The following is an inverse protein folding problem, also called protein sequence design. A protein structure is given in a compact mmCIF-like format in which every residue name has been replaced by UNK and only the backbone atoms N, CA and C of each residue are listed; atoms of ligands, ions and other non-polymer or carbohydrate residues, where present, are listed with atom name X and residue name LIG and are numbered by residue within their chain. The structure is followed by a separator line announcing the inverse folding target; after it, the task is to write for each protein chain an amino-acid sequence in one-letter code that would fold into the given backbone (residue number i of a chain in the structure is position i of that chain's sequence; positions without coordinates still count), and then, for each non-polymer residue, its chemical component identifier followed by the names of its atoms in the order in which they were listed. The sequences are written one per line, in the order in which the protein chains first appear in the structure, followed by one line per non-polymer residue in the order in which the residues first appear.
data_IF_227042195488
#
_entry.id   IF_227042195488
#
_cell.length_a   1.000
_cell.length_b   1.000
_cell.length_c   1.000
_cell.angle_alpha   90.00
_cell.angle_beta   90.00
_cell.angle_gamma   90.00
#
_symmetry.space_group_name_H-M   'P 1'
#
loop_
_entity.id
_entity.type
_entity.pdbx_description
1 polymer ?
#
# COMPACT_ATOMS: atom_id res chain seq x y z
N UNK A 1 -25.52 38.62 -29.71
CA UNK A 1 -25.78 39.75 -30.26
C UNK A 1 -26.88 40.03 -31.03
N UNK A 2 -28.11 40.83 -31.05
CA UNK A 2 -28.81 41.14 -31.64
C UNK A 2 -29.18 40.49 -33.25
N UNK A 3 -29.90 40.15 -34.15
CA UNK A 3 -29.28 40.18 -36.01
C UNK A 3 -29.20 41.15 -36.51
N UNK A 4 -29.85 42.60 -35.94
CA UNK A 4 -29.87 43.55 -36.37
C UNK A 4 -28.38 43.76 -36.34
N UNK A 5 -28.07 44.59 -35.26
CA UNK A 5 -26.75 44.78 -34.74
C UNK A 5 -25.34 44.07 -35.62
N UNK A 6 -25.91 43.13 -35.70
CA UNK A 6 -24.37 42.19 -36.14
C UNK A 6 -24.41 42.56 -38.21
N UNK A 7 -25.75 42.76 -38.22
CA UNK A 7 -25.90 43.91 -39.74
C UNK A 7 -24.96 45.02 -40.10
N UNK A 8 -25.19 45.50 -38.64
CA UNK A 8 -25.00 47.21 -38.83
C UNK A 8 -23.38 47.14 -38.81
N UNK A 9 -22.72 45.77 -37.83
CA UNK A 9 -21.41 46.02 -37.26
C UNK A 9 -20.22 45.33 -38.67
N UNK A 10 -21.22 44.39 -39.03
CA UNK A 10 -20.53 43.97 -40.65
C UNK A 10 -20.56 44.71 -41.46
N UNK A 11 -21.45 45.48 -42.10
CA UNK A 11 -21.62 46.63 -42.66
C UNK A 11 -20.31 47.94 -42.51
N UNK A 12 -20.27 47.97 -41.16
CA UNK A 12 -19.16 49.45 -40.61
C UNK A 12 -17.97 49.22 -41.12
N UNK A 13 -17.70 47.84 -40.66
CA UNK A 13 -15.78 47.50 -39.97
C UNK A 13 -15.76 46.12 -40.87
N UNK A 14 -16.50 45.69 -41.45
CA UNK A 14 -16.27 44.81 -42.31
C UNK A 14 -16.79 44.99 -43.64
N UNK A 15 -16.82 45.92 -44.50
CA UNK A 15 -17.53 46.00 -45.72
C UNK A 15 -17.65 45.11 -46.97
N UNK A 16 -16.23 44.68 -47.22
CA UNK A 16 -16.15 43.49 -48.18
C UNK A 16 -16.60 42.34 -47.98
N UNK A 17 -16.97 42.02 -46.77
CA UNK A 17 -17.49 41.06 -46.34
C UNK A 17 -19.23 40.68 -46.23
N UNK A 18 -19.91 41.67 -46.48
CA UNK A 18 -21.42 42.05 -46.23
C UNK A 18 -22.08 40.93 -47.41
N UNK A 19 -21.36 40.39 -48.02
CA UNK A 19 -22.08 40.11 -49.48
C UNK A 19 -21.71 38.70 -48.82
N UNK A 20 -21.14 38.11 -48.22
CA UNK A 20 -20.54 36.75 -48.47
C UNK A 20 -21.57 36.00 -47.65
N UNK A 21 -21.83 34.26 -48.24
CA UNK A 21 -22.33 33.69 -47.82
C UNK A 21 -21.76 33.05 -46.68
N UNK A 22 -23.45 32.30 -45.85
CA UNK A 22 -22.95 31.45 -44.56
C UNK A 22 -21.93 30.77 -44.69
N UNK A 23 -21.08 29.95 -45.82
CA UNK A 23 -20.81 29.06 -45.86
C UNK A 23 -19.24 29.27 -45.73
N UNK A 24 -18.99 30.90 -46.47
CA UNK A 24 -18.02 31.75 -45.97
C UNK A 24 -17.73 31.39 -44.13
N UNK A 25 -18.58 31.77 -43.67
CA UNK A 25 -18.09 32.46 -42.64
C UNK A 25 -18.05 31.31 -41.32
N UNK A 26 -18.54 30.18 -42.15
CA UNK A 26 -19.08 28.50 -41.18
C UNK A 26 -17.36 28.69 -41.11
N UNK A 27 -16.56 28.37 -42.46
CA UNK A 27 -15.39 28.76 -42.91
C UNK A 27 -14.14 28.89 -42.19
N UNK A 28 -14.39 30.30 -41.83
CA UNK A 28 -13.84 31.08 -41.32
C UNK A 28 -13.96 30.96 -40.14
N UNK A 29 -14.84 30.97 -38.93
CA UNK A 29 -15.23 30.13 -37.75
C UNK A 29 -14.61 28.93 -37.46
N UNK A 30 -14.40 28.28 -38.33
CA UNK A 30 -13.42 26.82 -38.25
C UNK A 30 -12.13 26.97 -38.37
N UNK A 31 -11.44 28.02 -39.21
CA UNK A 31 -10.41 28.38 -39.26
C UNK A 31 -9.99 29.13 -37.80
N UNK A 32 -10.57 29.88 -37.14
CA UNK A 32 -10.46 30.52 -36.39
C UNK A 32 -10.17 29.71 -34.82
N UNK A 33 -11.26 28.50 -35.17
CA UNK A 33 -11.47 27.79 -33.96
C UNK A 33 -10.22 26.94 -34.39
N UNK A 34 -9.35 26.38 -35.60
CA UNK A 34 -8.44 25.78 -35.43
C UNK A 34 -7.17 26.49 -35.21
N UNK A 35 -7.11 27.99 -35.22
CA UNK A 35 -5.95 28.36 -34.97
C UNK A 35 -5.22 28.63 -33.32
N UNK A 36 -4.22 28.35 -33.88
CA UNK A 36 -3.49 28.12 -32.15
C UNK A 36 -3.44 29.38 -31.37
N UNK A 37 -3.98 29.20 -30.34
CA UNK A 37 -3.83 30.37 -29.27
C UNK A 37 -2.81 29.98 -28.57
N UNK A 38 -2.30 31.16 -28.18
CA UNK A 38 -1.66 31.22 -26.56
C UNK A 38 -1.85 30.25 -25.41
N UNK A 39 -2.98 30.16 -25.11
CA UNK A 39 -3.66 29.37 -23.94
C UNK A 39 -3.49 27.80 -24.87
N UNK A 40 -4.21 27.73 -25.97
CA UNK A 40 -3.71 26.11 -26.32
C UNK A 40 -2.62 25.78 -26.28
N UNK A 41 -1.56 26.54 -26.60
CA UNK A 41 -0.23 26.11 -26.58
C UNK A 41 0.53 25.41 -25.61
N UNK A 42 0.14 26.34 -24.66
CA UNK A 42 0.59 26.40 -22.87
C UNK A 42 0.13 24.85 -22.72
N UNK A 43 -1.45 24.85 -22.77
CA UNK A 43 -2.16 23.30 -22.44
C UNK A 43 -1.68 22.23 -22.81
N UNK A 44 -1.22 22.43 -24.46
CA UNK A 44 -0.39 21.41 -25.53
C UNK A 44 0.98 20.84 -24.73
N UNK A 45 1.80 21.87 -24.60
CA UNK A 45 2.73 21.76 -23.99
C UNK A 45 2.77 21.22 -22.33
N UNK A 46 1.87 21.52 -21.47
CA UNK A 46 1.56 20.85 -20.28
C UNK A 46 1.65 19.39 -20.40
N UNK A 47 0.31 19.34 -20.96
CA UNK A 47 -0.10 18.07 -21.31
C UNK A 47 1.11 16.87 -21.78
N UNK A 48 2.11 17.92 -22.86
CA UNK A 48 3.13 16.81 -23.14
C UNK A 48 4.15 16.78 -22.36
N UNK A 49 4.21 17.18 -21.74
CA UNK A 49 5.52 17.13 -19.97
C UNK A 49 4.80 16.43 -18.87
N UNK A 50 3.33 16.33 -19.27
CA UNK A 50 2.72 14.95 -18.38
C UNK A 50 2.69 14.05 -18.87
N UNK A 51 2.75 13.37 -19.87
CA UNK A 51 3.13 12.43 -20.81
C UNK A 51 4.48 11.95 -20.58
N UNK A 52 5.45 12.92 -20.77
CA UNK A 52 7.07 12.53 -20.93
C UNK A 52 7.41 11.89 -19.08
N UNK A 53 6.64 12.72 -18.43
CA UNK A 53 6.82 12.34 -17.29
C UNK A 53 6.52 10.99 -16.71
N UNK A 54 5.16 10.90 -17.18
CA UNK A 54 4.69 9.49 -17.00
C UNK A 54 4.87 8.51 -17.65
N UNK A 55 5.82 8.91 -18.87
CA UNK A 55 6.81 7.53 -19.55
C UNK A 55 7.54 7.42 -18.53
N UNK A 56 8.33 8.51 -17.94
CA UNK A 56 9.78 8.08 -17.27
C UNK A 56 9.40 7.38 -15.54
N UNK A 57 8.33 7.68 -15.04
CA UNK A 57 7.73 7.05 -14.25
C UNK A 57 7.81 5.64 -14.41
N UNK A 58 7.21 5.38 -15.60
CA UNK A 58 6.10 3.73 -16.10
C UNK A 58 7.96 2.64 -16.20
N UNK A 59 8.57 3.39 -17.31
CA UNK A 59 9.94 2.66 -17.13
C UNK A 59 11.01 2.76 -15.62
N UNK A 60 10.90 3.54 -14.99
CA UNK A 60 11.51 3.69 -13.73
C UNK A 60 11.08 2.48 -12.60
N UNK A 61 9.52 2.27 -13.02
CA UNK A 61 8.50 1.22 -12.51
C UNK A 61 9.12 -0.27 -13.22
N UNK A 62 9.55 -0.23 -14.55
CA UNK A 62 9.74 -1.45 -14.65
C UNK A 62 10.97 -1.80 -14.68
N UNK A 63 11.88 -0.84 -13.96
CA UNK A 63 12.87 -1.04 -13.79
C UNK A 63 13.27 -1.45 -12.52
N UNK A 64 12.96 -1.16 -11.35
CA UNK A 64 12.37 -1.66 -10.31
C UNK A 64 12.34 -3.04 -10.21
N UNK A 65 10.91 -3.46 -10.99
CA UNK A 65 10.14 -4.97 -11.01
C UNK A 65 10.72 -5.81 -10.93
N UNK A 66 11.95 -5.16 -12.46
CA UNK A 66 12.96 -6.34 -12.49
C UNK A 66 14.30 -6.49 -12.25
N UNK A 67 14.08 -5.62 -11.37
CA UNK A 67 15.52 -5.67 -9.90
C UNK A 67 17.18 -5.78 -10.73
N UNK A 68 17.15 -4.63 -12.03
CA UNK A 68 17.91 -3.95 -12.68
C UNK A 68 19.27 -2.77 -12.13
N UNK A 69 19.58 -2.44 -12.11
CA UNK A 69 20.52 -1.39 -11.71
C UNK A 69 19.83 0.15 -12.05
N UNK A 70 19.99 0.85 -11.49
CA UNK A 70 19.29 2.47 -11.80
C UNK A 70 19.88 2.72 -13.51
N UNK A 71 21.15 2.29 -13.72
CA UNK A 71 22.18 3.06 -14.70
C UNK A 71 21.75 2.35 -16.03
N UNK A 72 20.80 1.28 -16.10
CA UNK A 72 20.04 0.44 -17.25
C UNK A 72 19.53 1.79 -18.13
N UNK A 73 18.72 2.86 -17.82
CA UNK A 73 18.20 4.00 -18.27
C UNK A 73 18.87 4.67 -19.46
N UNK A 74 19.80 4.83 -18.91
CA UNK A 74 20.99 5.10 -19.71
C UNK A 74 22.24 4.45 -20.46
N UNK A 75 21.96 3.85 -19.69
CA UNK A 75 23.08 2.81 -20.66
C UNK A 75 22.49 1.90 -21.76
N UNK A 76 21.18 1.29 -21.72
CA UNK A 76 20.76 0.82 -22.80
C UNK A 76 19.08 1.29 -22.93
N UNK A 77 18.25 1.81 -22.49
CA UNK A 77 17.39 2.25 -22.52
C UNK A 77 16.95 3.60 -23.37
N UNK A 78 17.44 4.68 -22.82
CA UNK A 78 17.57 5.45 -24.43
C UNK A 78 18.30 5.39 -25.66
N UNK A 79 19.76 4.28 -25.56
CA UNK A 79 20.51 3.99 -26.61
C UNK A 79 19.66 3.24 -27.46
N UNK A 80 18.73 2.44 -26.81
CA UNK A 80 17.30 1.55 -27.87
C UNK A 80 16.51 2.12 -28.34
N UNK A 81 16.06 3.29 -27.47
CA UNK A 81 15.38 4.34 -28.07
C UNK A 81 15.49 4.87 -29.10
N UNK A 82 16.50 5.38 -29.29
CA UNK A 82 17.40 6.29 -30.61
C UNK A 82 17.57 5.41 -31.55
N UNK A 83 17.83 4.07 -31.62
CA UNK A 83 17.54 3.46 -32.57
C UNK A 83 16.53 3.23 -33.26
N UNK A 84 15.56 3.07 -32.45
CA UNK A 84 14.07 2.46 -32.51
C UNK A 84 13.66 3.84 -33.58
N UNK A 85 14.00 5.32 -33.38
CA UNK A 85 13.14 6.56 -33.38
C UNK A 85 13.89 6.48 -35.26
N UNK A 86 15.13 6.40 -35.15
CA UNK A 86 15.91 6.42 -36.25
C UNK A 86 15.71 5.59 -37.68
N UNK A 87 15.51 4.24 -37.00
CA UNK A 87 15.75 3.16 -37.83
C UNK A 87 14.02 2.75 -37.95
N UNK A 88 12.78 2.91 -37.11
CA UNK A 88 11.71 2.59 -37.73
C UNK A 88 10.70 3.59 -37.56
N UNK A 89 10.54 4.70 -36.74
CA UNK A 89 10.08 6.26 -36.90
C UNK A 89 11.02 6.63 -37.92
N UNK A 90 12.06 7.03 -37.99
CA UNK A 90 12.44 7.78 -39.18
C UNK A 90 12.29 9.70 -38.71
N UNK A 91 12.44 9.74 -37.54
CA UNK A 91 12.72 10.87 -36.70
C UNK A 91 13.44 11.38 -35.97
N UNK A 92 14.17 12.32 -35.73
CA UNK A 92 15.23 13.10 -35.14
C UNK A 92 14.69 12.56 -33.25
N UNK A 93 15.98 11.73 -32.74
CA UNK A 93 15.43 11.09 -31.59
C UNK A 93 15.83 12.15 -30.28
N UNK A 94 16.42 13.60 -30.74
CA UNK A 94 16.84 14.06 -29.69
C UNK A 94 15.41 14.67 -29.10
N UNK A 95 14.22 14.85 -29.90
CA UNK A 95 13.40 15.31 -29.29
C UNK A 95 12.47 14.59 -28.21
N UNK A 96 12.51 13.38 -28.78
CA UNK A 96 11.88 12.02 -27.40
C UNK A 96 12.98 11.79 -26.28
N UNK A 97 14.11 11.12 -26.40
CA UNK A 97 15.09 10.98 -25.86
C UNK A 97 15.26 12.39 -24.24
N UNK A 98 15.93 13.41 -25.25
CA UNK A 98 15.91 14.79 -24.16
C UNK A 98 14.39 14.70 -23.11
N UNK A 99 13.20 13.90 -23.50
CA UNK A 99 12.38 14.55 -23.13
C UNK A 99 12.10 13.67 -21.68
N UNK A 100 12.44 12.46 -21.73
CA UNK A 100 12.15 11.37 -20.98
C UNK A 100 13.15 10.97 -20.44
N UNK A 101 13.70 11.44 -18.90
CA UNK A 101 14.58 11.96 -17.83
C UNK A 101 14.77 10.58 -17.30
N UNK A 102 15.80 9.48 -17.72
CA UNK A 102 15.99 8.25 -17.52
C UNK A 102 17.41 8.20 -16.89
N UNK A 103 18.48 8.96 -16.51
CA UNK A 103 19.87 8.78 -15.79
C UNK A 103 19.80 8.47 -14.65
N UNK A 104 20.95 7.70 -14.26
CA UNK A 104 20.80 6.68 -12.73
C UNK A 104 20.12 7.29 -11.49
N UNK A 105 20.65 8.89 -11.74
CA UNK A 105 20.06 9.25 -10.30
C UNK A 105 18.13 9.87 -10.71
N UNK A 106 17.78 10.13 -11.79
CA UNK A 106 16.58 10.32 -12.04
C UNK A 106 15.61 9.26 -12.12
N UNK A 107 16.01 7.68 -12.40
CA UNK A 107 15.46 6.66 -12.61
C UNK A 107 15.19 6.30 -10.59
N UNK A 108 16.96 6.18 -9.49
CA UNK A 108 16.55 6.22 -8.73
C UNK A 108 15.37 6.77 -7.44
N UNK A 109 15.66 8.53 -8.29
CA UNK A 109 14.40 9.28 -7.24
C UNK A 109 13.10 8.80 -7.68
N UNK A 110 12.56 8.30 -8.36
CA UNK A 110 11.45 8.31 -9.12
C UNK A 110 11.03 7.07 -8.51
N UNK A 111 12.36 5.67 -8.07
CA UNK A 111 11.94 4.80 -7.30
C UNK A 111 11.67 5.15 -6.03
N UNK A 112 11.87 5.85 -5.18
CA UNK A 112 11.80 6.47 -3.78
C UNK A 112 10.90 7.02 -3.68
N UNK A 113 10.49 7.82 -4.81
CA UNK A 113 9.45 8.59 -4.64
C UNK A 113 8.52 7.71 -4.81
N UNK A 114 8.19 6.56 -5.88
CA UNK A 114 6.73 5.57 -5.59
C UNK A 114 7.32 4.79 -4.53
N UNK A 115 8.35 4.48 -3.85
CA UNK A 115 7.86 3.72 -2.40
C UNK A 115 7.63 4.68 -1.54
N UNK A 116 8.09 5.67 -1.40
CA UNK A 116 7.54 6.50 -0.34
C UNK A 116 5.65 6.87 -0.27
N UNK A 117 5.84 6.74 -1.21
CA UNK A 117 4.28 7.11 -1.98
C UNK A 117 3.24 5.38 -1.02
N UNK A 118 3.86 4.21 -1.48
CA UNK A 118 3.56 2.86 -1.45
C UNK A 118 3.61 2.85 0.20
N UNK A 119 4.70 3.33 0.58
CA UNK A 119 4.84 3.11 2.01
C UNK A 119 3.49 3.39 3.08
N UNK A 120 3.44 5.51 2.77
CA UNK A 120 2.95 6.33 3.29
C UNK A 120 1.53 5.53 3.46
N UNK A 121 0.88 4.95 2.39
CA UNK A 121 -0.49 4.51 1.86
C UNK A 121 -0.38 3.76 2.71
N UNK A 122 0.28 2.10 3.03
CA UNK A 122 0.28 0.95 3.85
C UNK A 122 0.17 1.42 4.98
N UNK A 123 1.24 2.46 5.81
CA UNK A 123 1.09 2.57 7.10
C UNK A 123 -0.13 3.52 7.41
N UNK A 124 -0.57 4.40 6.77
CA UNK A 124 -1.95 4.79 6.89
C UNK A 124 -3.02 4.35 7.09
N UNK A 125 -2.80 3.15 5.94
CA UNK A 125 -3.82 1.53 5.70
C UNK A 125 -4.07 1.11 7.52
N UNK A 126 -2.79 0.34 7.80
CA UNK A 126 -2.53 -0.72 9.08
C UNK A 126 -2.75 -0.07 10.28
N UNK A 127 -2.46 1.58 10.46
CA UNK A 127 -3.15 2.41 11.42
C UNK A 127 -4.83 2.00 11.83
N UNK A 128 -5.31 1.58 10.94
CA UNK A 128 -7.28 1.39 10.71
C UNK A 128 -7.59 0.07 10.89
N UNK A 129 -6.72 -0.82 10.60
CA UNK A 129 -7.29 -2.41 10.57
C UNK A 129 -6.64 -3.08 11.39
N UNK A 130 -6.59 -4.33 11.82
CA UNK A 130 -6.12 -5.31 11.90
C UNK A 130 -5.29 -6.19 10.96
N UNK A 131 -3.95 -6.55 11.72
CA UNK A 131 -3.12 -7.45 10.83
C UNK A 131 -1.75 -7.96 11.33
N UNK A 132 -1.16 -8.85 10.44
CA UNK A 132 -0.30 -9.71 11.87
C UNK A 132 0.95 -9.07 11.04
N UNK A 133 2.05 -9.50 11.64
CA UNK A 133 3.86 -9.24 11.26
C UNK A 133 4.11 -10.75 11.44
N UNK A 134 4.95 -10.70 10.51
CA UNK A 134 5.80 -11.48 10.69
C UNK A 134 7.26 -11.36 10.57
N UNK A 135 8.34 -11.87 11.12
CA UNK A 135 9.75 -11.58 11.06
C UNK A 135 10.52 -12.72 10.73
N UNK A 136 11.35 -12.60 9.72
CA UNK A 136 12.15 -13.58 9.32
C UNK A 136 13.57 -13.81 9.18
N UNK A 137 14.58 -14.63 9.21
CA UNK A 137 16.08 -13.98 9.30
C UNK A 137 16.67 -14.87 8.10
N UNK A 138 17.36 -14.43 7.06
CA UNK A 138 17.98 -14.75 6.14
C UNK A 138 19.24 -14.57 6.10
N UNK A 139 20.56 -15.32 5.48
CA UNK A 139 21.79 -14.91 5.85
C UNK A 139 22.37 -15.27 4.03
N UNK A 140 22.94 -13.61 4.07
CA UNK A 140 23.25 -13.25 3.33
C UNK A 140 24.72 -13.75 3.08
N UNK A 141 25.47 -14.28 1.64
CA UNK A 141 26.73 -14.55 1.17
C UNK A 141 28.01 -14.34 1.83
N UNK A 142 27.84 -13.12 2.47
CA UNK A 142 29.14 -12.64 3.59
C UNK A 142 28.84 -12.25 5.09
N UNK A 143 28.05 -13.42 5.62
CA UNK A 143 27.39 -14.33 6.84
C UNK A 143 27.16 -12.84 7.59
N UNK A 144 26.38 -11.64 6.51
CA UNK A 144 25.15 -10.56 7.22
C UNK A 144 24.03 -10.98 7.48
N UNK A 145 23.59 -11.35 8.78
CA UNK A 145 22.20 -11.38 8.73
C UNK A 145 21.14 -10.32 8.34
N UNK A 146 19.79 -10.55 7.88
CA UNK A 146 18.88 -10.14 6.94
C UNK A 146 17.60 -10.03 7.52
N UNK A 147 17.12 -9.17 8.51
CA UNK A 147 15.98 -9.44 9.28
C UNK A 147 14.86 -8.46 8.05
N UNK A 148 13.62 -9.82 7.57
CA UNK A 148 13.07 -9.46 6.87
C UNK A 148 11.55 -9.31 7.61
N UNK A 149 10.48 -8.44 7.42
CA UNK A 149 9.58 -8.09 8.08
C UNK A 149 8.61 -7.86 6.75
N UNK A 150 7.61 -8.59 7.19
CA UNK A 150 6.43 -8.81 6.28
C UNK A 150 5.02 -8.57 7.15
N UNK A 151 4.18 -7.50 6.41
CA UNK A 151 3.18 -7.46 6.88
C UNK A 151 1.60 -8.36 6.58
N UNK A 152 0.92 -9.02 7.01
CA UNK A 152 -0.28 -9.65 6.90
C UNK A 152 -1.51 -9.35 6.87
N UNK A 153 -2.32 -8.90 6.35
CA UNK A 153 -3.95 -8.11 6.49
C UNK A 153 -4.72 -8.03 5.34
N UNK A 154 -5.90 -7.83 5.79
CA UNK A 154 -7.04 -8.19 4.65
C UNK A 154 -7.72 -6.72 4.49
N UNK A 155 -7.64 -7.26 3.06
CA UNK A 155 -7.86 -5.64 2.70
C UNK A 155 -9.03 -6.26 1.16
N UNK A 156 -10.74 -5.64 1.08
CA UNK A 156 -11.93 -6.29 0.19
C UNK A 156 -11.81 -7.33 -0.06
N UNK A 157 -11.93 -8.43 1.71
CA UNK A 157 -11.85 -9.20 2.02
C UNK A 157 -11.19 -10.56 1.24
N UNK A 158 -9.87 -9.69 0.66
CA UNK A 158 -8.47 -10.82 0.22
C UNK A 158 -7.66 -10.81 1.42
N UNK A 159 -6.74 -11.39 1.16
CA UNK A 159 -5.31 -11.82 2.32
C UNK A 159 -4.47 -11.03 1.61
N UNK A 160 -3.34 -9.72 1.69
CA UNK A 160 -2.31 -9.23 0.91
C UNK A 160 -1.54 -9.77 2.19
N UNK A 161 -0.21 -9.74 1.50
CA UNK A 161 0.99 -9.86 2.54
C UNK A 161 2.42 -9.11 1.55
N UNK A 162 2.77 -7.91 2.64
CA UNK A 162 3.49 -7.45 1.95
C UNK A 162 4.81 -6.97 2.91
N UNK A 163 5.94 -6.69 1.83
CA UNK A 163 7.18 -6.32 2.44
C UNK A 163 7.66 -5.14 3.63
N UNK A 164 7.64 -5.30 4.64
CA UNK A 164 7.36 -4.04 5.38
C UNK A 164 8.45 -3.27 5.32
N UNK A 165 9.73 -4.30 5.55
CA UNK A 165 11.31 -3.79 5.81
C UNK A 165 12.09 -4.95 5.45
N UNK A 166 13.33 -4.75 5.03
CA UNK A 166 14.49 -5.53 5.04
C UNK A 166 15.88 -4.83 5.32
N UNK A 167 16.29 -5.79 6.48
CA UNK A 167 17.04 -4.64 6.97
C UNK A 167 18.74 -5.93 7.59
N UNK A 168 19.68 -5.12 7.27
CA UNK A 168 20.87 -6.17 7.87
C UNK A 168 20.61 -6.13 9.35
N UNK A 169 21.07 -7.13 9.74
CA UNK A 169 21.42 -6.98 11.30
C UNK A 169 22.74 -7.31 11.19
N UNK A 170 23.04 -6.33 12.37
CA UNK A 170 25.05 -5.94 12.78
C UNK A 170 25.28 -7.28 13.77
N UNK A 171 25.62 -8.35 13.45
CA UNK A 171 26.20 -9.24 14.23
C UNK A 171 27.68 -8.90 15.30
N UNK A 172 27.74 -7.89 14.94
CA UNK A 172 28.65 -7.18 15.62
C UNK A 172 28.92 -7.08 17.03
N UNK A 173 29.76 -6.76 17.69
CA UNK A 173 30.38 -6.56 19.19
C UNK A 173 31.37 -5.27 19.13
N UNK A 174 31.62 -5.14 17.83
CA UNK A 174 33.40 -4.10 17.21
C UNK A 174 33.28 -3.62 15.96
N UNK A 175 32.43 -1.94 16.53
CA UNK A 175 32.42 -1.51 15.57
C UNK A 175 32.45 -1.19 14.38
N UNK A 176 31.26 0.12 14.03
CA UNK A 176 31.36 0.71 13.31
C UNK A 176 31.66 0.77 11.39
N UNK A 177 30.68 0.98 10.74
CA UNK A 177 30.48 1.38 9.74
C UNK A 177 29.44 2.74 8.66
N UNK A 178 30.63 3.44 8.57
CA UNK A 178 30.04 5.07 8.43
C UNK A 178 29.05 5.08 6.76
N UNK A 179 28.11 5.39 7.58
CA UNK A 179 27.32 5.92 5.90
C UNK A 179 26.01 5.33 5.24
N UNK A 180 25.38 4.54 6.35
CA UNK A 180 24.07 3.99 5.97
C UNK A 180 23.50 5.17 7.13
N UNK A 181 21.95 5.69 6.84
CA UNK A 181 21.12 6.26 8.12
C UNK A 181 21.35 5.01 9.02
N UNK A 182 21.68 5.56 10.17
CA UNK A 182 21.80 4.79 11.24
C UNK A 182 20.09 4.90 12.14
N UNK A 183 19.47 4.10 11.07
CA UNK A 183 18.10 3.41 11.72
C UNK A 183 18.56 2.75 13.17
N UNK A 184 17.65 3.28 14.86
CA UNK A 184 18.19 2.81 15.75
C UNK A 184 17.02 1.36 15.52
N UNK A 185 17.24 0.30 15.44
CA UNK A 185 16.23 -0.54 15.09
C UNK A 185 15.51 -1.32 16.83
N UNK A 186 16.66 -0.87 17.98
CA UNK A 186 16.06 -1.10 18.78
C UNK A 186 14.85 0.25 19.34
N UNK A 187 15.17 1.18 19.57
CA UNK A 187 13.98 2.27 18.46
C UNK A 187 12.79 2.17 18.18
N UNK A 188 12.89 1.09 16.78
CA UNK A 188 11.91 0.94 16.00
C UNK A 188 10.89 -0.08 16.83
N UNK A 189 11.66 -1.43 17.48
CA UNK A 189 11.08 -2.26 17.69
C UNK A 189 10.62 -2.07 19.26
N UNK A 190 11.37 -1.34 20.01
CA UNK A 190 10.53 -0.04 21.60
C UNK A 190 9.37 0.36 21.13
N UNK A 191 9.24 1.30 19.90
CA UNK A 191 8.38 1.63 19.54
C UNK A 191 6.96 0.37 19.33
N UNK A 192 7.45 -0.83 18.15
CA UNK A 192 6.58 -1.66 17.91
C UNK A 192 6.00 -2.12 19.32
N UNK A 193 6.73 -2.71 19.51
CA UNK A 193 6.35 -3.60 20.97
C UNK A 193 5.70 -2.56 21.99
N UNK A 194 5.94 -1.18 21.94
CA UNK A 194 5.37 -0.39 22.95
C UNK A 194 3.70 -0.20 22.09
N UNK A 195 3.81 0.11 20.84
CA UNK A 195 2.72 -0.13 19.95
C UNK A 195 1.60 -1.20 19.97
N UNK A 196 2.34 -2.31 20.37
CA UNK A 196 1.65 -3.79 20.79
C UNK A 196 1.15 -3.92 21.60
N UNK A 197 1.71 -3.64 22.79
CA UNK A 197 1.55 -3.44 24.57
C UNK A 197 0.28 -2.42 24.39
N UNK A 198 0.16 -1.58 23.83
CA UNK A 198 -1.05 -0.39 24.09
C UNK A 198 -2.39 -1.12 23.05
N UNK A 199 -2.05 -1.39 21.76
CA UNK A 199 -3.37 -2.16 21.46
C UNK A 199 -3.46 -3.26 21.65
N UNK A 200 -2.85 -4.08 22.43
CA UNK A 200 -3.00 -5.55 22.70
C UNK A 200 -3.40 -5.58 24.06
N UNK A 201 -3.16 -4.40 25.08
CA UNK A 201 -3.80 -4.26 26.44
C UNK A 201 -4.48 -5.16 27.21
N UNK A 202 -5.47 -5.25 26.45
CA UNK A 202 -6.56 -6.35 26.56
C UNK A 202 -6.14 -7.51 26.79
N UNK A 203 -5.70 -7.76 25.77
CA UNK A 203 -5.22 -9.26 25.64
C UNK A 203 -4.37 -9.88 26.43
N UNK A 204 -3.35 -8.60 27.07
CA UNK A 204 -1.92 -9.05 27.21
C UNK A 204 -2.50 -9.41 28.60
N UNK A 205 -3.48 -8.22 30.04
CA UNK A 205 -3.93 -8.47 30.55
C UNK A 205 -5.17 -9.40 30.83
N UNK A 206 -5.92 -9.93 30.29
CA UNK A 206 -6.46 -11.60 30.44
C UNK A 206 -6.17 -12.24 31.31
N UNK A 207 -6.61 -11.84 32.12
CA UNK A 207 -6.57 -13.31 33.67
C UNK A 207 -7.63 -13.42 32.91
N UNK A 208 -7.19 -15.20 32.68
CA UNK A 208 -8.45 -16.33 32.11
C UNK A 208 -8.92 -16.76 33.15
N UNK A 209 -9.93 -16.84 33.88
CA UNK A 209 -10.58 -17.59 35.43
C UNK A 209 -9.87 -18.90 35.50
N UNK A 210 -9.38 -19.69 36.72
CA UNK A 210 -8.86 -21.09 36.46
C UNK A 210 -9.74 -22.23 36.29
N UNK A 211 -11.10 -22.08 36.17
CA UNK A 211 -12.32 -22.97 35.75
C UNK A 211 -12.25 -22.84 34.38
N UNK A 212 -11.79 -22.08 33.94
CA UNK A 212 -12.18 -22.16 32.32
C UNK A 212 -10.99 -22.93 31.82
N UNK A 213 -9.47 -22.90 32.56
CA UNK A 213 -8.17 -23.68 32.28
C UNK A 213 -8.87 -24.88 32.41
N UNK A 214 -9.34 -25.13 33.81
CA UNK A 214 -9.34 -26.49 34.26
C UNK A 214 -11.03 -26.93 35.04
N UNK A 215 -11.73 -26.82 34.47
CA UNK A 215 -13.20 -27.07 34.79
C UNK A 215 -13.63 -28.17 35.90
N UNK A 216 -12.09 -28.93 35.91
CA UNK A 216 -12.55 -30.49 36.69
C UNK A 216 -11.77 -29.72 38.28
N UNK A 217 -10.61 -28.89 38.12
CA UNK A 217 -9.73 -28.57 39.98
C UNK A 217 -10.87 -28.38 40.57
N UNK A 218 -9.95 -28.38 41.59
CA UNK A 218 -10.46 -28.10 43.06
C UNK A 218 -10.46 -26.60 43.13
N UNK A 219 -11.54 -26.12 42.64
CA UNK A 219 -11.56 -24.65 43.29
C UNK A 219 -12.76 -23.61 43.47
N UNK A 220 -12.31 -22.90 44.56
CA UNK A 220 -13.43 -22.39 45.36
C UNK A 220 -14.01 -20.99 44.54
N UNK A 221 -14.95 -21.18 43.51
CA UNK A 221 -15.37 -20.22 42.86
C UNK A 221 -16.43 -19.51 43.56
N UNK A 222 -16.37 -18.08 44.21
CA UNK A 222 -17.11 -17.08 44.83
C UNK A 222 -18.66 -16.80 44.12
N UNK A 223 -18.41 -16.70 42.92
CA UNK A 223 -19.44 -16.65 41.96
C UNK A 223 -21.02 -17.87 42.29
N UNK A 224 -21.60 -17.03 42.56
CA UNK A 224 -23.25 -17.72 43.54
C UNK A 224 -23.53 -18.59 42.08
N UNK A 225 -23.74 -17.76 40.52
CA UNK A 225 -24.41 -17.69 39.83
C UNK A 225 -23.68 -19.29 38.91
N UNK A 226 -22.25 -19.08 38.51
CA UNK A 226 -21.49 -20.38 38.06
C UNK A 226 -21.48 -21.52 38.81
N UNK A 227 -21.62 -21.45 40.07
CA UNK A 227 -21.15 -22.85 41.19
C UNK A 227 -21.84 -24.04 40.74
N UNK A 228 -23.18 -24.05 40.49
CA UNK A 228 -24.52 -24.90 40.40
C UNK A 228 -23.75 -25.73 39.31
N UNK A 229 -23.66 -25.31 37.89
CA UNK A 229 -23.05 -25.81 36.60
C UNK A 229 -21.42 -26.29 37.05
N UNK A 230 -20.59 -25.67 37.64
CA UNK A 230 -19.50 -25.81 37.90
C UNK A 230 -19.41 -26.71 38.85
N UNK A 231 -20.06 -27.16 39.66
CA UNK A 231 -19.97 -28.76 40.51
C UNK A 231 -21.02 -29.86 39.39
N UNK A 232 -22.09 -29.34 38.93
CA UNK A 232 -22.55 -30.44 38.27
C UNK A 232 -21.04 -31.45 37.08
N UNK A 233 -20.62 -29.88 36.67
CA UNK A 233 -19.23 -30.54 35.46
C UNK A 233 -18.54 -31.20 35.97
N UNK A 234 -17.83 -30.54 37.41
CA UNK A 234 -16.67 -31.33 37.71
C UNK A 234 -17.15 -32.48 38.44
N UNK A 235 -18.18 -32.54 38.18
CA UNK A 235 -18.61 -34.25 38.50
C UNK A 235 -18.88 -34.88 37.40
N UNK A 236 -18.57 -34.90 36.46
CA UNK A 236 -19.40 -35.41 34.91
C UNK A 236 -17.73 -36.09 34.88
N UNK A 237 -17.54 -37.53 34.60
CA UNK A 237 -16.72 -38.52 34.44
C UNK A 237 -16.44 -38.61 33.52
N UNK A 238 -17.78 -38.20 32.12
CA UNK A 238 -17.85 -38.87 30.67
C UNK A 238 -17.01 -37.51 29.94
N UNK A 239 -17.36 -36.40 30.54
CA UNK A 239 -16.49 -34.82 30.18
C UNK A 239 -14.87 -34.76 30.59
N UNK A 240 -14.99 -35.71 31.91
CA UNK A 240 -13.62 -35.16 32.06
C UNK A 240 -12.77 -36.32 31.62
N UNK A 241 -13.15 -37.29 30.54
CA UNK A 241 -12.80 -38.33 29.65
C UNK A 241 -12.44 -37.35 28.20
N UNK A 242 -12.66 -36.66 28.03
CA UNK A 242 -12.63 -35.86 26.85
C UNK A 242 -12.16 -34.68 26.70
N UNK A 243 -11.83 -34.33 28.07
CA UNK A 243 -11.27 -32.82 28.61
C UNK A 243 -9.46 -33.18 27.43
N UNK A 244 -8.90 -34.79 27.33
CA UNK A 244 -7.65 -34.71 26.58
C UNK A 244 -7.10 -34.03 25.86
N UNK A 245 -8.05 -33.04 25.06
CA UNK A 245 -7.52 -32.25 24.05
C UNK A 245 -7.24 -30.92 23.99
N UNK A 246 -7.66 -30.42 25.68
CA UNK A 246 -7.26 -29.12 26.22
C UNK A 246 -8.74 -28.10 26.82
N UNK A 247 -8.70 -27.43 27.04
CA UNK A 247 -10.04 -26.38 27.74
C UNK A 247 -10.48 -25.91 26.29
N UNK A 248 -9.60 -25.04 25.44
CA UNK A 248 -9.63 -24.69 24.10
C UNK A 248 -11.14 -25.58 23.38
N UNK A 249 -10.48 -27.04 23.17
CA UNK A 249 -11.82 -27.80 22.34
C UNK A 249 -12.63 -28.34 23.32
N UNK A 250 -12.39 -28.48 24.56
CA UNK A 250 -13.67 -28.64 25.45
C UNK A 250 -14.47 -27.64 25.50
N UNK A 251 -14.23 -26.14 25.82
CA UNK A 251 -15.36 -25.52 25.49
C UNK A 251 -15.95 -25.23 23.87
N UNK A 252 -15.82 -25.90 22.87
CA UNK A 252 -16.11 -25.35 22.11
C UNK A 252 -16.81 -26.69 21.06
N UNK A 253 -16.95 -28.01 21.90
CA UNK A 253 -17.84 -29.34 21.61
C UNK A 253 -19.42 -28.81 22.19
N UNK A 254 -19.90 -29.54 21.18
CA UNK A 254 -21.54 -28.98 20.70
C UNK A 254 -22.29 -29.00 21.79
N UNK A 255 -22.40 -29.73 22.72
CA UNK A 255 -23.08 -30.26 24.19
C UNK A 255 -23.06 -29.39 24.83
N UNK A 256 -21.58 -28.42 25.22
CA UNK A 256 -21.54 -27.57 26.47
C UNK A 256 -22.32 -26.35 26.02
N UNK A 257 -22.49 -25.69 25.12
CA UNK A 257 -23.54 -24.25 25.48
C UNK A 257 -25.16 -24.88 25.86
N UNK A 258 -25.12 -26.26 25.53
CA UNK A 258 -26.66 -26.91 25.92
C UNK A 258 -26.83 -27.11 27.52
N UNK A 259 -25.63 -28.23 28.08
CA UNK A 259 -25.59 -28.05 28.92
C UNK A 259 -25.51 -27.45 29.94
N UNK A 260 -24.36 -26.67 29.68
CA UNK A 260 -23.97 -25.91 30.59
C UNK A 260 -23.86 -24.09 29.91
N UNK A 261 -25.16 -24.02 29.87
CA UNK A 261 -25.33 -22.71 29.11
C UNK A 261 -24.45 -21.29 30.03
N UNK A 262 -24.20 -21.06 31.52
CA UNK A 262 -23.69 -20.58 31.99
C UNK A 262 -22.60 -20.21 32.00
N UNK A 263 -22.31 -21.46 32.36
CA UNK A 263 -20.37 -21.30 31.87
C UNK A 263 -20.24 -21.35 30.98
N UNK A 264 -20.45 -21.74 29.62
CA UNK A 264 -20.11 -21.35 28.28
C UNK A 264 -20.60 -19.96 27.82
N UNK A 265 -21.54 -19.09 28.30
CA UNK A 265 -21.60 -17.83 28.14
C UNK A 265 -20.43 -17.19 28.68
N UNK A 266 -19.96 -17.02 29.89
CA UNK A 266 -18.63 -16.76 30.37
C UNK A 266 -17.60 -17.49 29.51
N UNK A 267 -17.05 -18.52 29.47
CA UNK A 267 -15.93 -19.09 28.84
C UNK A 267 -15.59 -18.47 27.36
N UNK A 268 -16.66 -18.00 26.91
CA UNK A 268 -16.62 -17.93 24.99
C UNK A 268 -16.42 -16.59 24.88
N UNK A 269 -16.41 -15.60 26.15
CA UNK A 269 -15.37 -14.49 26.27
C UNK A 269 -14.24 -14.66 26.28
N UNK A 270 -13.29 -15.67 26.15
CA UNK A 270 -11.59 -15.71 26.61
C UNK A 270 -11.27 -16.89 25.50
#
# INVERSE_FOLDING_TARGET
MKPSKLQDYLRRCHPDETEKDLKYFQTLKDKFQKRPTRDRMFASMSQRNDDDLRASYNISLLIAKAGIPHTIGEKLILPALEEVSKTVLHKPASDIIKRIPLNKNTVERRIDEMSSDIESFLCNYLQTIHFSIQLDESTLPDNAALLLAYVCFIMNQEIYEELLFARTLITDTKDKLPGRRRFNLRSTLDALYSDFESRFEDILTMVIPPWIINPFGDIEETNVIIQEELTELSTNEELKVQFKNGYQQFWLQKNIPVTYPVLWNIARKF
#
